data_IF_999295064279
#
_entry.id   IF_999295064279
#
_cell.length_a   1.000
_cell.length_b   1.000
_cell.length_c   1.000
_cell.angle_alpha   90.00
_cell.angle_beta   90.00
_cell.angle_gamma   90.00
#
_symmetry.space_group_name_H-M   'P 1'
#
loop_
_entity.id
_entity.type
_entity.pdbx_description
1 polymer ?
#
# COMPACT_ATOMS: atom_id res chain seq x y z
N UNK A 1 -4.63 -22.95 9.08
CA UNK A 1 -5.17 -21.04 9.05
C UNK A 1 -5.09 -20.30 10.43
N UNK A 2 -5.42 -21.31 11.72
CA UNK A 2 -5.40 -19.99 12.55
C UNK A 2 -3.98 -19.95 13.18
N UNK A 3 -3.19 -21.00 13.36
CA UNK A 3 -1.19 -20.99 12.84
C UNK A 3 -0.94 -19.94 11.66
N UNK A 4 -1.40 -20.28 10.68
CA UNK A 4 -1.09 -19.16 9.97
C UNK A 4 -1.09 -17.92 10.50
N UNK A 5 -2.65 -17.19 10.78
CA UNK A 5 -2.61 -15.70 11.49
C UNK A 5 -1.74 -15.21 11.93
N UNK A 6 -1.61 -16.67 13.12
CA UNK A 6 -0.71 -15.94 14.49
C UNK A 6 1.17 -16.12 13.94
N UNK A 7 1.51 -16.63 12.65
CA UNK A 7 2.60 -16.38 11.93
C UNK A 7 2.41 -15.06 11.58
N UNK A 8 1.74 -14.91 10.96
CA UNK A 8 1.59 -13.20 10.26
C UNK A 8 1.20 -12.29 11.06
N UNK A 9 0.80 -12.52 12.29
CA UNK A 9 0.71 -11.71 13.36
C UNK A 9 2.36 -11.24 14.15
N UNK A 10 2.75 -12.20 14.38
CA UNK A 10 4.40 -12.01 14.60
C UNK A 10 4.79 -11.58 13.74
N UNK A 11 4.88 -11.91 12.23
CA UNK A 11 5.89 -10.96 11.46
C UNK A 11 5.41 -9.76 11.03
N UNK A 12 3.80 -8.87 11.68
CA UNK A 12 3.95 -7.98 11.45
C UNK A 12 3.66 -7.57 12.55
N UNK A 13 4.60 -7.92 13.39
CA UNK A 13 4.72 -7.24 15.17
C UNK A 13 3.46 -6.96 15.50
N UNK A 14 2.48 -7.32 15.95
CA UNK A 14 1.44 -7.36 16.49
C UNK A 14 1.45 -7.49 18.03
N UNK A 15 1.58 -7.32 19.14
CA UNK A 15 1.87 -7.42 20.79
C UNK A 15 0.31 -7.57 21.45
N UNK A 16 -0.82 -7.91 20.76
CA UNK A 16 -1.76 -7.88 21.72
C UNK A 16 -2.00 -9.32 21.69
N UNK A 17 -3.38 -9.81 22.61
CA UNK A 17 -3.82 -10.89 23.40
C UNK A 17 -3.24 -11.94 22.18
N UNK A 18 -4.35 -11.70 21.08
CA UNK A 18 -4.42 -13.52 20.63
C UNK A 18 -3.30 -13.59 19.67
N UNK A 19 -1.98 -13.13 20.49
CA UNK A 19 -0.83 -14.02 19.90
C UNK A 19 -1.19 -15.34 20.41
N UNK A 20 -2.02 -15.72 21.89
CA UNK A 20 -1.97 -17.13 22.43
C UNK A 20 -3.02 -17.52 21.65
N UNK A 21 -2.69 -18.61 21.19
CA UNK A 21 -3.19 -19.51 20.59
C UNK A 21 -4.63 -19.93 21.52
N UNK A 22 -4.58 -19.89 22.68
CA UNK A 22 -5.64 -20.64 23.50
C UNK A 22 -6.72 -19.41 23.73
N UNK A 23 -6.59 -18.06 23.27
CA UNK A 23 -7.12 -16.88 23.66
C UNK A 23 -7.92 -16.30 21.66
N UNK A 24 -7.07 -16.99 20.88
CA UNK A 24 -7.59 -16.51 19.45
C UNK A 24 -8.87 -17.68 19.14
N UNK A 25 -8.98 -18.92 19.09
CA UNK A 25 -10.15 -19.88 18.85
C UNK A 25 -11.70 -19.06 19.44
N UNK A 26 -11.35 -18.90 21.28
CA UNK A 26 -13.11 -17.67 21.58
C UNK A 26 -13.10 -16.52 21.27
N UNK A 27 -11.90 -15.80 20.75
CA UNK A 27 -12.45 -14.35 20.04
C UNK A 27 -12.95 -14.61 18.64
N UNK A 28 -12.18 -15.39 17.91
CA UNK A 28 -13.04 -15.88 16.53
C UNK A 28 -14.42 -16.19 16.55
N UNK A 29 -14.67 -17.31 17.54
CA UNK A 29 -15.72 -17.52 18.21
C UNK A 29 -16.65 -16.46 18.45
N UNK A 30 -16.36 -15.54 19.18
CA UNK A 30 -17.00 -14.14 19.39
C UNK A 30 -17.08 -12.77 18.81
N UNK A 31 -16.28 -13.04 17.34
CA UNK A 31 -16.58 -12.30 16.40
C UNK A 31 -16.72 -10.69 16.44
N UNK A 32 -17.26 -9.98 16.34
CA UNK A 32 -17.70 -8.64 16.32
C UNK A 32 -17.80 -8.25 17.71
N UNK A 33 -18.41 -9.06 18.69
CA UNK A 33 -18.72 -9.19 20.43
C UNK A 33 -17.44 -9.76 21.16
N UNK A 34 -16.73 -9.59 20.48
CA UNK A 34 -15.30 -10.27 21.29
C UNK A 34 -14.45 -8.77 21.58
N UNK A 35 -14.18 -8.41 22.43
CA UNK A 35 -13.37 -7.10 22.86
C UNK A 35 -11.80 -7.30 21.73
N UNK A 36 -11.53 -8.35 22.37
CA UNK A 36 -9.64 -8.86 21.80
C UNK A 36 -9.73 -8.61 20.42
N UNK A 37 -11.16 -9.76 19.66
CA UNK A 37 -11.10 -9.66 17.87
C UNK A 37 -11.24 -8.37 17.10
N UNK A 38 -12.13 -7.47 17.87
CA UNK A 38 -12.18 -5.95 17.76
C UNK A 38 -10.67 -5.31 17.72
N UNK A 39 -10.10 -5.26 18.74
CA UNK A 39 -8.90 -4.39 18.92
C UNK A 39 -8.00 -5.05 18.34
N UNK A 40 -8.19 -6.18 17.55
CA UNK A 40 -6.51 -6.81 16.87
C UNK A 40 -7.74 -6.36 14.99
N UNK A 41 -8.36 -6.14 15.06
CA UNK A 41 -9.50 -5.58 13.80
C UNK A 41 -8.66 -4.52 13.66
N UNK A 42 -9.39 -4.01 14.26
CA UNK A 42 -9.15 -2.00 14.34
C UNK A 42 -7.28 -1.69 14.60
N UNK A 43 -6.47 -2.65 14.89
CA UNK A 43 -5.17 -2.08 14.57
C UNK A 43 -4.34 -2.60 13.26
N UNK A 44 -5.15 -3.58 12.36
CA UNK A 44 -4.61 -3.96 10.96
C UNK A 44 -5.37 -2.95 10.25
N UNK A 45 -6.95 -2.58 9.99
CA UNK A 45 -7.43 -1.63 9.67
C UNK A 45 -6.79 0.11 9.78
N UNK A 46 -6.66 0.18 10.73
CA UNK A 46 -5.84 1.86 10.96
C UNK A 46 -4.45 1.39 10.74
N UNK A 47 -3.65 0.33 10.94
CA UNK A 47 -2.63 0.21 10.57
C UNK A 47 -2.69 -0.11 8.15
N UNK A 48 -2.98 -0.44 7.83
CA UNK A 48 -3.85 -0.61 6.07
C UNK A 48 -3.72 1.03 6.19
N UNK A 49 -4.98 1.97 6.20
CA UNK A 49 -5.02 3.15 6.39
C UNK A 49 -4.13 3.92 6.19
N UNK A 50 -2.96 4.34 6.76
CA UNK A 50 -1.78 4.82 7.26
C UNK A 50 -0.92 4.59 5.76
N UNK A 51 -0.80 3.04 5.61
CA UNK A 51 0.13 2.91 4.90
C UNK A 51 -0.38 3.15 2.93
N UNK A 52 -1.94 2.94 2.62
CA UNK A 52 -2.43 2.99 1.22
C UNK A 52 -3.53 4.39 1.20
N UNK A 53 -3.55 5.23 2.25
CA UNK A 53 -4.32 6.38 2.10
C UNK A 53 -5.46 6.28 1.95
N UNK A 54 -6.17 4.74 2.64
CA UNK A 54 -7.82 4.66 2.53
C UNK A 54 -8.55 6.39 3.31
N UNK A 55 -9.48 6.55 2.25
CA UNK A 55 -10.70 7.13 2.78
C UNK A 55 -11.61 5.95 3.82
N UNK A 56 -12.29 4.98 3.53
CA UNK A 56 -12.95 4.56 5.00
C UNK A 56 -11.92 4.05 6.43
N UNK A 57 -12.43 3.83 7.14
CA UNK A 57 -12.68 3.77 8.19
C UNK A 57 -13.25 2.43 9.30
N UNK A 58 -12.54 1.33 9.82
CA UNK A 58 -13.66 0.86 10.98
C UNK A 58 -13.34 1.55 12.05
N UNK A 59 -14.53 2.02 13.17
CA UNK A 59 -14.28 2.42 14.16
C UNK A 59 -15.55 1.75 15.01
N UNK A 60 -15.16 1.98 16.04
CA UNK A 60 -15.60 0.84 17.24
C UNK A 60 -17.29 1.84 18.17
N UNK A 61 -16.48 3.35 17.75
CA UNK A 61 -17.35 4.20 18.97
C UNK A 61 -18.50 4.79 18.59
N UNK A 62 -19.82 3.85 19.60
CA UNK A 62 -20.95 3.92 20.11
C UNK A 62 -21.83 3.53 18.63
N UNK A 63 -21.32 2.30 17.93
CA UNK A 63 -22.29 1.84 16.91
C UNK A 63 -22.65 0.45 17.22
N UNK A 64 -23.83 0.10 17.12
CA UNK A 64 -24.14 -1.79 16.74
C UNK A 64 -23.39 -2.59 15.57
N UNK A 65 -23.54 -3.49 16.05
CA UNK A 65 -22.63 -4.60 15.22
C UNK A 65 -23.13 -4.46 13.73
N UNK A 66 -24.11 -3.89 13.26
CA UNK A 66 -24.53 -4.03 11.79
C UNK A 66 -23.60 -2.80 11.35
N UNK A 67 -23.85 -1.54 11.92
CA UNK A 67 -23.04 -0.60 11.39
C UNK A 67 -21.55 -0.79 11.68
N UNK A 68 -20.67 -1.28 12.61
CA UNK A 68 -19.47 -1.64 12.54
C UNK A 68 -19.20 -2.60 11.08
N UNK A 69 -19.96 -3.67 10.66
CA UNK A 69 -20.02 -4.58 9.27
C UNK A 69 -20.22 -3.75 8.22
N UNK A 70 -21.01 -2.86 8.27
CA UNK A 70 -21.01 -1.40 7.13
C UNK A 70 -19.58 -1.17 6.50
N UNK A 71 -19.32 -0.62 8.03
CA UNK A 71 -18.01 0.28 8.01
C UNK A 71 -16.73 -1.06 7.32
N UNK A 72 -16.32 -1.99 7.78
CA UNK A 72 -15.69 -3.45 7.56
C UNK A 72 -15.89 -3.65 5.74
N UNK A 73 -17.31 -3.24 5.95
CA UNK A 73 -17.80 -3.81 4.07
C UNK A 73 -17.08 -2.58 3.39
N UNK A 74 -17.23 -1.05 3.46
CA UNK A 74 -16.91 -0.19 3.00
C UNK A 74 -14.83 -0.03 2.87
N UNK A 75 -14.54 -0.77 3.95
CA UNK A 75 -13.44 -0.82 3.82
C UNK A 75 -12.47 -1.87 2.96
N UNK A 76 -12.94 -2.87 3.28
CA UNK A 76 -12.80 -4.11 2.02
C UNK A 76 -13.11 -3.95 0.76
N UNK A 77 -14.29 -2.60 0.75
CA UNK A 77 -14.54 -2.19 -1.18
C UNK A 77 -13.28 -1.65 -1.60
N UNK A 78 -12.93 -0.94 -0.94
CA UNK A 78 -11.28 -0.01 -1.24
C UNK A 78 -10.31 -0.74 -1.31
N UNK A 79 -10.52 -1.85 -0.49
CA UNK A 79 -9.15 -3.00 -0.85
C UNK A 79 -9.11 -4.08 -1.70
N UNK A 80 -10.56 -3.75 -2.57
CA UNK A 80 -10.70 -4.78 -3.78
C UNK A 80 -10.75 -6.43 -3.18
N UNK A 81 -11.22 -6.20 -1.96
CA UNK A 81 -11.40 -7.88 -1.43
C UNK A 81 -12.11 -8.81 -2.13
N UNK A 82 -11.27 -9.97 -2.13
CA UNK A 82 -11.87 -10.67 -3.34
C UNK A 82 -12.84 -11.73 -2.83
N UNK A 83 -13.32 -11.76 -1.40
CA UNK A 83 -14.24 -12.61 -1.00
C UNK A 83 -16.05 -12.13 -0.85
N UNK A 84 -17.31 -12.28 -2.03
CA UNK A 84 -17.78 -11.76 -1.84
C UNK A 84 -18.68 -11.65 -0.72
N UNK A 85 -18.53 -12.59 0.01
CA UNK A 85 -19.31 -13.08 1.42
C UNK A 85 -19.01 -12.16 2.84
N UNK A 86 -18.02 -11.29 2.55
CA UNK A 86 -17.69 -10.27 3.62
C UNK A 86 -17.98 -8.67 3.41
N UNK A 87 -18.21 -8.79 1.84
CA UNK A 87 -18.29 -7.57 1.36
C UNK A 87 -20.11 -6.88 0.89
N UNK A 88 -20.86 -8.07 0.43
CA UNK A 88 -21.72 -8.02 -0.10
C UNK A 88 -23.04 -9.15 0.29
N UNK A 89 -24.28 -9.10 0.61
CA UNK A 89 -25.23 -10.06 0.63
C UNK A 89 -25.67 -9.29 2.14
N UNK A 90 -26.97 -10.32 2.59
CA UNK A 90 -27.54 -9.57 3.66
C UNK A 90 -26.68 -9.20 5.02
N UNK A 91 -26.87 -8.03 5.28
CA UNK A 91 -25.43 -7.57 6.27
C UNK A 91 -25.36 -8.16 7.59
N UNK A 92 -26.87 -9.16 8.05
CA UNK A 92 -26.52 -9.67 8.99
C UNK A 92 -26.02 -10.93 9.24
N UNK A 93 -25.63 -11.58 8.34
CA UNK A 93 -25.66 -12.68 7.69
C UNK A 93 -23.34 -12.59 7.20
N UNK A 94 -22.96 -11.65 7.41
CA UNK A 94 -21.52 -11.71 7.41
C UNK A 94 -20.79 -11.79 8.41
N UNK A 95 -19.92 -11.92 8.27
CA UNK A 95 -19.06 -12.50 9.96
C UNK A 95 -19.55 -12.85 10.86
N UNK A 96 -20.16 -13.68 11.26
CA UNK A 96 -20.99 -14.24 12.19
C UNK A 96 -20.69 -15.83 12.00
N UNK A 97 -19.73 -16.37 11.19
CA UNK A 97 -18.85 -17.42 11.66
C UNK A 97 -17.40 -17.51 12.14
N UNK A 98 -16.84 -18.23 12.90
CA UNK A 98 -15.41 -18.50 13.05
C UNK A 98 -14.70 -18.51 11.99
N UNK A 99 -15.11 -18.98 10.94
CA UNK A 99 -14.55 -18.87 9.70
C UNK A 99 -14.70 -17.45 8.56
N UNK A 100 -15.47 -16.87 9.01
CA UNK A 100 -15.88 -15.69 8.14
C UNK A 100 -14.75 -14.83 8.61
N UNK A 101 -14.66 -14.89 10.65
CA UNK A 101 -13.70 -13.89 11.08
C UNK A 101 -12.60 -14.32 10.72
N UNK A 102 -12.01 -15.07 10.85
CA UNK A 102 -10.68 -15.84 10.39
C UNK A 102 -10.09 -15.16 9.25
N UNK A 103 -10.88 -15.25 8.17
CA UNK A 103 -10.75 -15.09 6.58
C UNK A 103 -10.37 -13.72 6.45
N UNK A 104 -11.13 -12.78 7.04
CA UNK A 104 -11.05 -11.27 7.29
C UNK A 104 -9.75 -11.06 7.92
N UNK A 105 -9.30 -11.65 8.95
CA UNK A 105 -7.95 -11.45 9.62
C UNK A 105 -6.82 -11.97 8.39
N UNK A 106 -7.15 -12.77 8.02
CA UNK A 106 -6.43 -13.28 7.30
C UNK A 106 -5.69 -12.52 5.90
N UNK A 107 -6.78 -12.09 5.28
CA UNK A 107 -6.96 -11.26 3.96
C UNK A 107 -6.28 -9.64 4.58
N UNK A 108 -6.80 -8.87 5.58
CA UNK A 108 -6.17 -7.43 6.25
C UNK A 108 -4.77 -8.28 6.75
N UNK A 109 -4.26 -8.85 7.14
CA UNK A 109 -2.87 -9.57 7.56
C UNK A 109 -2.05 -9.64 6.15
N UNK A 110 -2.72 -10.37 5.37
CA UNK A 110 -1.84 -10.52 3.93
C UNK A 110 -1.81 -8.91 3.19
N UNK A 111 -2.66 -8.15 3.11
CA UNK A 111 -2.85 -6.68 2.37
C UNK A 111 -1.62 -5.80 3.13
N UNK A 112 -1.88 -5.91 4.80
CA UNK A 112 -0.90 -4.93 4.97
C UNK A 112 0.67 -5.68 5.15
N UNK A 113 0.95 -6.64 5.24
CA UNK A 113 1.85 -7.40 4.64
C UNK A 113 2.73 -7.25 3.05
N UNK A 114 1.76 -7.06 2.04
CA UNK A 114 1.84 -6.79 0.92
C UNK A 114 1.93 -4.66 0.97
N UNK A 115 1.36 -4.16 1.43
CA UNK A 115 1.54 -2.40 1.30
C UNK A 115 3.16 -2.60 1.87
N UNK A 116 3.65 -3.28 3.28
CA UNK A 116 4.96 -3.29 3.94
C UNK A 116 6.07 -3.25 2.81
N UNK A 117 5.48 -4.60 2.01
CA UNK A 117 6.68 -5.24 0.84
C UNK A 117 6.72 -3.91 0.19
N UNK A 118 5.42 -3.39 -0.14
CA UNK A 118 5.37 -2.11 -1.68
C UNK A 118 6.59 -1.06 -0.82
N UNK A 119 6.26 -0.37 0.84
CA UNK A 119 6.86 0.72 1.09
C UNK A 119 8.88 0.18 1.05
N UNK A 120 8.56 -1.31 1.27
CA UNK A 120 10.15 -1.66 1.49
C UNK A 120 11.21 -1.63 0.33
N UNK A 121 10.32 -1.75 -0.64
CA UNK A 121 10.71 -2.11 -2.02
C UNK A 121 11.58 -0.77 -2.31
N UNK A 122 12.70 -0.76 -2.90
CA UNK A 122 13.33 0.78 -3.01
C UNK A 122 12.47 0.88 -4.26
N UNK A 123 12.00 2.03 -3.60
CA UNK A 123 11.72 2.93 -4.95
C UNK A 123 12.39 2.84 -6.32
N UNK A 124 11.94 2.03 -7.11
CA UNK A 124 12.53 1.51 -8.11
C UNK A 124 13.25 2.87 -8.59
N UNK A 125 14.30 3.03 -8.48
CA UNK A 125 14.91 4.09 -9.26
C UNK A 125 15.10 3.74 -10.93
N UNK A 126 15.02 2.67 -11.25
CA UNK A 126 14.77 2.31 -12.52
C UNK A 126 14.74 2.71 -13.53
N UNK A 127 13.34 3.72 -13.82
CA UNK A 127 12.70 4.46 -14.58
C UNK A 127 13.22 5.75 -13.93
N UNK A 128 13.44 6.60 -13.23
CA UNK A 128 14.21 7.92 -12.78
C UNK A 128 15.76 7.62 -13.45
N UNK A 129 16.46 6.63 -13.41
CA UNK A 129 17.93 6.53 -14.11
C UNK A 129 17.99 5.94 -15.43
N UNK A 130 16.72 5.18 -15.79
CA UNK A 130 16.74 5.29 -17.44
C UNK A 130 16.60 6.44 -18.07
N UNK A 131 15.58 7.60 -17.39
CA UNK A 131 15.74 8.69 -18.08
C UNK A 131 16.79 9.46 -17.65
N UNK A 132 17.72 9.41 -16.58
CA UNK A 132 18.66 10.08 -16.32
C UNK A 132 20.13 9.57 -17.09
N UNK A 133 19.96 8.42 -17.72
CA UNK A 133 20.77 7.85 -18.33
C UNK A 133 20.77 7.92 -20.05
N UNK A 134 19.24 8.58 -20.21
CA UNK A 134 19.02 8.76 -21.68
C UNK A 134 19.90 10.21 -22.11
N UNK A 135 18.95 11.09 -20.90
CA UNK A 135 19.83 12.23 -20.77
C UNK A 135 21.15 12.70 -20.92
N UNK A 136 22.14 11.31 -20.36
CA UNK A 136 23.24 11.74 -20.42
C UNK A 136 24.05 11.06 -21.94
N UNK A 137 23.39 10.11 -22.52
CA UNK A 137 23.73 10.09 -23.38
C UNK A 137 23.37 10.96 -24.31
N UNK A 138 22.83 11.53 -24.25
CA UNK A 138 22.64 12.98 -25.21
C UNK A 138 23.49 14.38 -25.12
N UNK A 139 23.85 14.43 -23.68
CA UNK A 139 24.61 15.03 -22.91
C UNK A 139 26.40 15.44 -24.15
N UNK A 140 26.61 13.31 -23.55
CA UNK A 140 28.10 12.99 -24.37
C UNK A 140 27.89 12.81 -25.91
N UNK A 141 27.20 12.90 -26.41
CA UNK A 141 26.93 13.30 -27.92
C UNK A 141 26.71 14.59 -28.07
N UNK A 142 26.71 14.98 -27.46
CA UNK A 142 26.37 16.38 -28.08
C UNK A 142 27.92 17.57 -27.03
N UNK A 143 29.24 16.84 -26.50
CA UNK A 143 29.74 16.82 -25.36
C UNK A 143 29.40 17.89 -24.78
N UNK A 144 28.50 17.97 -23.61
CA UNK A 144 28.36 18.96 -22.99
C UNK A 144 29.25 18.27 -21.59
N UNK A 145 29.70 19.29 -20.31
CA UNK A 145 30.59 19.38 -19.60
C UNK A 145 29.87 18.07 -18.96
N UNK A 146 30.71 17.06 -18.24
CA UNK A 146 29.75 16.33 -16.98
C UNK A 146 29.14 17.27 -15.99
N UNK A 147 28.04 17.17 -15.37
CA UNK A 147 27.93 17.66 -14.15
C UNK A 147 27.33 16.34 -13.36
N UNK A 148 28.13 16.89 -12.27
CA UNK A 148 28.56 15.50 -10.98
C UNK A 148 27.23 15.20 -9.85
N UNK A 149 25.89 16.28 -10.29
CA UNK A 149 25.10 16.15 -9.90
C UNK A 149 23.47 17.00 -10.13
N UNK A 150 23.80 17.00 -11.12
CA UNK A 150 22.30 17.92 -11.92
C UNK A 150 21.22 16.51 -11.98
N UNK A 151 20.01 17.33 -12.26
CA UNK A 151 18.60 16.75 -12.34
C UNK A 151 18.34 16.74 -13.83
N UNK A 152 17.68 15.85 -14.42
CA UNK A 152 17.26 15.32 -15.55
C UNK A 152 16.86 17.12 -16.06
N UNK A 153 16.18 17.81 -15.53
CA UNK A 153 15.56 19.01 -16.28
C UNK A 153 16.58 19.90 -16.46
N UNK A 154 17.58 19.78 -15.29
CA UNK A 154 18.45 20.87 -15.77
C UNK A 154 19.58 20.73 -16.66
N UNK A 155 19.69 19.34 -16.99
CA UNK A 155 20.77 18.13 -17.88
C UNK A 155 19.86 18.53 -19.76
N UNK A 156 18.71 18.57 -19.49
CA UNK A 156 17.87 19.05 -20.66
C UNK A 156 17.99 20.65 -20.98
N UNK A 157 17.64 21.32 -20.24
CA UNK A 157 17.83 23.03 -20.37
C UNK A 157 19.43 23.29 -20.54
N UNK A 158 20.39 22.38 -20.46
CA UNK A 158 21.67 22.74 -21.34
C UNK A 158 21.52 22.13 -22.52
N UNK A 159 20.86 20.88 -22.68
CA UNK A 159 21.18 20.38 -24.00
C UNK A 159 20.34 21.51 -24.85
N UNK A 160 19.36 21.98 -24.54
CA UNK A 160 18.07 23.13 -25.33
C UNK A 160 18.97 24.34 -26.14
N UNK A 161 19.80 24.55 -24.72
CA UNK A 161 20.82 26.04 -25.21
C UNK A 161 22.19 25.40 -26.06
N UNK A 162 22.66 24.29 -26.08
CA UNK A 162 23.53 23.77 -26.90
C UNK A 162 22.60 23.79 -28.47
N UNK A 163 22.18 23.07 -28.29
CA UNK A 163 20.99 22.94 -30.00
C UNK A 163 20.84 24.52 -30.53
N UNK A 164 20.23 25.01 -29.79
CA UNK A 164 19.86 26.72 -30.17
C UNK A 164 20.80 27.47 -30.80
N UNK A 165 22.47 27.03 -29.72
CA UNK A 165 23.61 27.77 -30.27
C UNK A 165 24.19 27.40 -31.59
N UNK A 166 23.81 25.69 -32.07
CA UNK A 166 24.39 25.23 -33.23
C UNK A 166 23.20 25.24 -33.97
N UNK A 167 22.55 25.25 -33.65
CA UNK A 167 21.36 26.04 -35.35
C UNK A 167 21.77 27.18 -35.83
N UNK A 168 22.03 28.14 -34.55
CA UNK A 168 22.34 29.35 -35.19
C UNK A 168 23.86 29.53 -36.21
N UNK A 169 24.66 28.60 -35.44
CA UNK A 169 26.22 28.81 -36.21
C UNK A 169 25.99 28.24 -37.61
N UNK A 170 24.93 27.03 -38.06
CA UNK A 170 24.56 26.67 -39.00
C UNK A 170 24.01 27.77 -39.86
N UNK A 171 23.27 28.56 -39.25
CA UNK A 171 22.31 29.48 -40.34
C UNK A 171 23.00 30.76 -40.42
N UNK A 172 24.49 31.05 -39.92
CA UNK A 172 25.14 32.01 -39.70
C UNK A 172 26.51 32.14 -40.94
N UNK A 173 26.44 30.31 -41.02
CA UNK A 173 27.62 30.13 -41.84
C UNK A 173 27.21 29.46 -43.47
N UNK A 174 25.80 29.59 -43.49
CA UNK A 174 25.02 29.73 -45.43
C UNK A 174 24.89 30.80 -45.89
N UNK A 175 25.67 31.81 -45.47
CA UNK A 175 25.72 33.08 -46.34
C UNK A 175 26.87 33.22 -46.38
#
# INVERSE_FOLDING_TARGET
MEADLLDTLEALGYEGALLEENTLGPALEGGLSSPEYFELLNWLTTKIKVLDNLEESVNSEGGDVESIQLEISGFLKELSCPYPKLVSGDIKDRLKSKEDCLKLLLFLGSELQALQIGQNKPKDSSLHNEVQKEVRTICDALRLPEQSSSNAASMLKSVEEKVEGLVLHVSTSTN
#
